data_IF_398213237849
#
_entry.id   IF_398213237849
#
_cell.length_a   1.000
_cell.length_b   1.000
_cell.length_c   1.000
_cell.angle_alpha   90.00
_cell.angle_beta   90.00
_cell.angle_gamma   90.00
#
_symmetry.space_group_name_H-M   'P 1'
#
loop_
_entity.id
_entity.type
_entity.pdbx_description
1 polymer ?
#
# COMPACT_ATOMS: atom_id res chain seq x y z
N UNK A 1 57.88 -94.06 -1.98
CA UNK A 1 59.02 -93.18 -1.76
C UNK A 1 58.61 -91.64 -1.50
N UNK A 2 58.94 -91.09 -0.76
CA UNK A 2 58.29 -89.40 -0.88
C UNK A 2 57.07 -89.18 0.16
N UNK A 3 56.98 -88.59 1.36
CA UNK A 3 56.72 -87.79 2.63
C UNK A 3 56.72 -86.13 1.95
N UNK A 4 55.41 -85.45 2.55
CA UNK A 4 55.34 -84.06 2.86
C UNK A 4 53.78 -84.02 3.48
N UNK A 5 53.95 -84.09 4.38
CA UNK A 5 54.48 -82.73 5.75
C UNK A 5 53.29 -81.27 5.62
N UNK A 6 52.50 -81.54 5.98
CA UNK A 6 51.52 -80.12 7.03
C UNK A 6 51.85 -78.95 6.69
N UNK A 7 50.48 -78.11 6.54
CA UNK A 7 50.04 -76.74 6.45
C UNK A 7 48.37 -76.28 6.94
N UNK A 8 48.53 -76.35 8.68
CA UNK A 8 47.44 -75.94 9.27
C UNK A 8 47.68 -74.53 8.95
N UNK A 9 46.50 -74.28 8.14
CA UNK A 9 46.87 -72.27 8.01
C UNK A 9 44.94 -71.76 8.72
N UNK A 10 45.50 -71.46 10.10
CA UNK A 10 44.27 -70.60 10.99
C UNK A 10 44.31 -69.16 10.09
N UNK A 11 43.07 -69.15 9.20
CA UNK A 11 42.75 -68.00 8.94
C UNK A 11 42.04 -66.96 10.29
N UNK A 12 43.11 -66.08 10.42
CA UNK A 12 43.02 -65.45 11.45
C UNK A 12 42.23 -64.28 11.11
N UNK A 13 40.76 -63.84 11.14
CA UNK A 13 39.92 -62.79 10.91
C UNK A 13 40.45 -61.42 11.55
N UNK A 14 41.20 -60.77 10.99
CA UNK A 14 41.52 -59.64 10.88
C UNK A 14 40.11 -58.48 10.65
N UNK A 15 39.75 -58.29 12.27
CA UNK A 15 38.82 -56.74 12.14
C UNK A 15 39.32 -55.80 12.11
N UNK A 16 38.91 -55.16 10.73
CA UNK A 16 39.53 -54.11 10.24
C UNK A 16 38.46 -52.91 11.27
N UNK A 17 38.96 -52.58 12.43
CA UNK A 17 38.03 -51.21 13.14
C UNK A 17 38.27 -50.41 12.47
N UNK A 18 37.40 -49.62 11.99
CA UNK A 18 37.22 -48.26 11.30
C UNK A 18 37.55 -47.12 12.80
N UNK A 19 37.98 -45.94 13.37
CA UNK A 19 38.26 -45.17 13.97
C UNK A 19 36.81 -44.37 14.43
N UNK A 20 35.81 -45.00 15.33
CA UNK A 20 34.63 -44.22 15.17
C UNK A 20 35.43 -42.55 15.59
N UNK A 21 34.79 -41.67 14.73
CA UNK A 21 34.77 -40.33 15.29
C UNK A 21 34.20 -39.57 16.34
N UNK A 22 34.36 -39.46 17.54
CA UNK A 22 33.93 -39.13 18.05
C UNK A 22 33.46 -37.40 17.80
N UNK A 23 32.08 -37.67 17.62
CA UNK A 23 31.66 -36.02 17.48
C UNK A 23 30.85 -35.03 18.30
N UNK A 24 31.05 -33.90 18.46
CA UNK A 24 30.03 -33.45 19.88
C UNK A 24 29.42 -32.13 18.96
N UNK A 25 28.12 -32.66 18.91
CA UNK A 25 26.76 -32.15 18.20
C UNK A 25 25.63 -31.37 19.56
N UNK A 26 25.55 -30.14 18.87
CA UNK A 26 24.59 -29.37 19.93
C UNK A 26 23.51 -28.56 18.49
N UNK A 27 22.37 -27.82 18.90
CA UNK A 27 21.67 -27.24 18.65
C UNK A 27 21.87 -25.66 19.18
N UNK A 28 21.64 -25.23 17.20
CA UNK A 28 21.04 -23.25 17.89
C UNK A 28 20.05 -23.35 17.67
N UNK A 29 18.99 -22.35 18.55
CA UNK A 29 17.94 -21.77 18.14
C UNK A 29 17.92 -20.85 16.94
N UNK A 30 16.92 -20.61 16.21
CA UNK A 30 16.75 -19.53 15.42
C UNK A 30 15.17 -19.03 15.45
N UNK A 31 15.56 -17.76 15.45
CA UNK A 31 13.64 -16.75 15.78
C UNK A 31 14.32 -15.31 14.79
N UNK A 32 12.83 -15.34 14.42
CA UNK A 32 12.62 -13.96 13.55
C UNK A 32 11.00 -13.84 13.86
N UNK A 33 10.84 -12.18 13.83
CA UNK A 33 9.56 -11.35 14.24
C UNK A 33 9.16 -10.29 13.13
N UNK A 34 8.08 -11.01 12.38
CA UNK A 34 7.66 -10.13 11.30
C UNK A 34 6.68 -9.03 11.53
N UNK A 35 6.62 -7.93 11.32
CA UNK A 35 5.50 -6.98 11.42
C UNK A 35 5.29 -6.67 9.87
N UNK A 36 3.69 -6.36 9.83
CA UNK A 36 2.81 -6.08 8.75
C UNK A 36 3.82 -4.74 8.28
N UNK A 37 3.35 -5.00 6.92
CA UNK A 37 3.91 -3.75 5.57
C UNK A 37 3.32 -4.04 4.39
N UNK A 38 2.78 -2.74 3.54
CA UNK A 38 2.44 -2.96 2.05
C UNK A 38 3.56 -2.02 1.40
N UNK A 39 3.36 -3.05 0.00
CA UNK A 39 4.12 -2.50 -1.22
C UNK A 39 2.88 -1.18 -1.92
N UNK A 40 3.14 -0.05 -1.87
CA UNK A 40 3.11 1.13 -2.16
C UNK A 40 3.20 1.94 -2.88
N UNK A 41 2.36 1.51 -3.98
CA UNK A 41 3.13 2.20 -5.52
C UNK A 41 4.64 1.39 -5.84
N UNK A 42 4.69 -0.01 -5.60
CA UNK A 42 6.07 -0.52 -5.68
C UNK A 42 7.11 -0.52 -5.07
N UNK A 43 6.97 0.18 -3.84
CA UNK A 43 7.60 0.89 -2.07
C UNK A 43 7.00 0.13 -1.71
N UNK A 44 7.66 -0.89 -0.85
CA UNK A 44 7.75 -1.62 0.37
C UNK A 44 7.52 -0.28 1.36
N UNK A 45 6.49 -0.48 2.34
CA UNK A 45 5.88 0.71 3.42
C UNK A 45 5.95 -0.56 4.74
N UNK A 46 6.55 -0.66 5.57
CA UNK A 46 6.50 -0.89 7.00
C UNK A 46 5.37 -0.24 7.75
N UNK A 47 4.16 -0.86 8.55
CA UNK A 47 2.89 -0.22 9.30
C UNK A 47 3.21 0.75 9.99
N UNK A 48 4.58 1.58 10.69
CA UNK A 48 5.11 2.80 11.21
C UNK A 48 5.34 3.77 10.19
N UNK A 49 5.27 3.50 8.84
CA UNK A 49 5.80 4.78 8.56
C UNK A 49 4.82 6.20 7.69
N UNK A 50 5.25 6.94 7.82
CA UNK A 50 4.21 8.07 7.67
C UNK A 50 4.79 9.01 6.70
N UNK A 51 3.96 10.09 5.83
CA UNK A 51 4.15 10.60 4.80
C UNK A 51 4.47 9.62 3.45
N UNK A 52 3.90 8.54 3.31
CA UNK A 52 3.58 7.85 2.35
C UNK A 52 3.03 8.27 1.13
N UNK A 53 3.95 8.57 -0.44
CA UNK A 53 3.60 9.49 -1.20
C UNK A 53 2.64 8.54 -1.80
N UNK A 54 1.09 8.37 -1.96
CA UNK A 54 0.27 7.77 -2.63
C UNK A 54 -0.51 8.69 -3.85
N UNK A 55 0.20 9.47 -4.08
CA UNK A 55 -0.16 9.98 -5.79
C UNK A 55 -0.78 11.16 -5.33
N UNK A 56 -1.10 11.68 -6.70
CA UNK A 56 -1.48 13.27 -6.89
C UNK A 56 -2.80 13.03 -7.62
N UNK A 57 -3.71 13.82 -7.27
CA UNK A 57 -5.68 14.03 -7.94
C UNK A 57 -5.09 15.39 -8.44
N UNK A 58 -4.70 15.78 -9.71
CA UNK A 58 -5.03 16.88 -10.55
C UNK A 58 -5.97 17.48 -11.21
N UNK A 59 -6.97 18.58 -11.11
CA UNK A 59 -8.39 18.60 -11.96
C UNK A 59 -7.38 19.60 -13.15
N UNK A 60 -6.26 20.22 -13.24
CA UNK A 60 -5.65 20.65 -14.22
C UNK A 60 -6.18 21.87 -14.18
N UNK A 61 -5.68 22.76 -15.43
CA UNK A 61 -5.77 24.39 -15.90
C UNK A 61 -7.40 24.27 -16.25
N UNK A 62 -8.28 25.14 -14.76
CA UNK A 62 -9.65 25.81 -15.40
C UNK A 62 -9.54 27.26 -15.25
N UNK A 63 -10.31 27.65 -16.05
CA UNK A 63 -11.16 29.15 -16.30
C UNK A 63 -12.04 29.52 -14.77
N UNK A 64 -12.17 30.58 -14.17
CA UNK A 64 -12.27 30.67 -12.90
C UNK A 64 -14.35 30.51 -13.11
N UNK A 65 -14.65 30.52 -14.62
CA UNK A 65 -16.16 30.58 -14.62
C UNK A 65 -16.18 28.83 -15.16
N UNK A 66 -15.35 28.03 -14.58
CA UNK A 66 -15.60 26.55 -15.11
C UNK A 66 -16.84 26.07 -13.96
N UNK A 67 -17.54 24.95 -14.51
CA UNK A 67 -18.63 24.24 -13.64
C UNK A 67 -18.39 23.08 -12.77
N UNK A 68 -18.01 22.35 -13.68
CA UNK A 68 -17.14 21.05 -13.09
C UNK A 68 -15.58 20.49 -13.58
N UNK A 69 -14.93 20.15 -13.10
CA UNK A 69 -13.46 19.43 -13.30
C UNK A 69 -13.66 17.58 -13.13
N UNK A 70 -13.57 17.36 -13.81
CA UNK A 70 -13.07 15.33 -13.43
C UNK A 70 -11.22 15.27 -13.20
N UNK A 71 -10.84 14.52 -12.06
CA UNK A 71 -9.47 13.94 -12.18
C UNK A 71 -9.57 12.50 -11.72
N UNK A 72 -8.58 12.05 -12.16
CA UNK A 72 -7.97 9.97 -11.72
C UNK A 72 -6.94 10.64 -11.10
N UNK A 73 -6.69 9.85 -9.73
CA UNK A 73 -5.84 10.07 -9.07
C UNK A 73 -4.64 9.24 -9.77
N UNK A 74 -3.32 9.94 -9.81
CA UNK A 74 -2.37 9.00 -10.56
C UNK A 74 -0.91 8.84 -9.11
N UNK A 75 -0.53 7.32 -9.14
CA UNK A 75 0.01 7.13 -8.21
C UNK A 75 1.68 6.77 -8.89
N UNK A 76 2.99 6.83 -8.39
CA UNK A 76 3.91 6.76 -8.81
C UNK A 76 4.22 5.22 -9.94
N UNK A 77 2.96 4.11 -9.56
CA UNK A 77 2.94 3.44 -10.45
C UNK A 77 1.36 3.07 -11.52
N UNK A 78 1.31 4.64 -11.72
CA UNK A 78 0.38 4.63 -12.92
C UNK A 78 -1.00 5.50 -12.12
N UNK A 79 -2.09 4.89 -12.91
CA UNK A 79 -3.44 5.16 -12.47
C UNK A 79 -4.00 4.73 -11.32
N UNK A 80 -4.42 4.84 -10.23
CA UNK A 80 -4.70 4.53 -8.88
C UNK A 80 -3.59 4.44 -7.62
N UNK A 81 -3.37 3.61 -6.83
CA UNK A 81 -3.05 3.27 -5.87
C UNK A 81 -2.73 2.09 -6.17
N UNK A 82 -1.49 1.59 -6.06
CA UNK A 82 -1.15 0.04 -6.26
C UNK A 82 -0.70 -0.32 -5.18
N UNK A 83 -1.73 -1.28 -4.11
CA UNK A 83 -1.32 -1.99 -3.30
C UNK A 83 -1.17 -3.09 -2.52
N UNK A 84 -0.29 -4.01 -2.24
CA UNK A 84 0.17 -5.26 -1.90
C UNK A 84 0.23 -5.10 -0.43
N UNK A 85 -0.67 -5.81 0.64
CA UNK A 85 -0.42 -6.02 1.99
C UNK A 85 0.47 -7.15 2.31
N UNK A 86 0.48 -7.10 3.51
CA UNK A 86 1.06 -8.86 4.34
C UNK A 86 -0.05 -10.05 4.10
N UNK A 87 -0.03 -11.04 3.81
CA UNK A 87 -0.94 -12.02 3.39
C UNK A 87 -0.96 -12.09 5.13
N UNK A 88 -2.68 -12.47 5.40
CA UNK A 88 -3.32 -12.95 6.77
C UNK A 88 -3.20 -11.34 7.69
N UNK A 89 -3.66 -10.39 6.89
CA UNK A 89 -3.83 -8.98 7.53
C UNK A 89 -5.37 -8.84 6.92
N UNK A 90 -5.86 -7.63 7.38
CA UNK A 90 -7.20 -7.38 7.08
C UNK A 90 -6.92 -5.59 7.14
N UNK A 91 -6.77 -5.45 5.70
CA UNK A 91 -6.29 -3.66 5.72
C UNK A 91 -7.51 -3.01 5.07
N UNK A 92 -7.29 -1.64 5.60
CA UNK A 92 -8.55 -0.76 5.01
C UNK A 92 -7.87 0.09 4.49
N UNK A 93 -8.55 0.66 3.26
CA UNK A 93 -8.18 2.48 3.30
C UNK A 93 -8.92 3.58 3.62
N UNK A 94 -8.69 4.92 3.91
CA UNK A 94 -9.28 5.56 4.21
C UNK A 94 -8.53 7.24 3.78
N UNK A 95 -10.00 7.76 3.69
CA UNK A 95 -9.15 9.52 2.93
C UNK A 95 -9.89 10.21 3.80
N UNK A 96 -8.97 10.88 4.50
CA UNK A 96 -9.20 12.08 5.20
C UNK A 96 -10.05 13.19 4.42
N UNK A 97 -11.09 14.60 5.41
CA UNK A 97 -11.98 15.14 4.65
C UNK A 97 -11.18 16.70 3.85
N UNK A 98 -9.63 16.30 3.77
CA UNK A 98 -8.81 17.62 3.71
C UNK A 98 -8.49 18.88 4.94
N UNK A 99 -7.60 19.73 4.16
CA UNK A 99 -7.31 20.83 5.51
C UNK A 99 -8.70 21.87 5.26
N UNK A 100 -9.40 21.63 3.98
CA UNK A 100 -9.96 22.98 3.81
C UNK A 100 -11.73 22.44 4.13
N UNK A 101 -11.88 20.83 4.71
CA UNK A 101 -13.01 20.32 4.30
C UNK A 101 -13.97 21.24 4.30
N UNK A 102 -15.74 20.98 4.08
CA UNK A 102 -16.68 22.24 4.19
C UNK A 102 -17.09 23.37 3.99
N UNK A 103 -15.23 24.05 3.23
CA UNK A 103 -15.22 25.61 3.08
C UNK A 103 -15.54 25.20 1.87
N UNK A 104 -16.90 26.29 1.06
CA UNK A 104 -16.41 27.11 -0.22
C UNK A 104 -18.19 26.46 -0.45
N UNK A 105 -18.63 27.15 -1.32
CA UNK A 105 -19.91 27.13 -2.36
C UNK A 105 -19.69 26.18 -3.53
N UNK A 106 -20.87 26.17 -4.19
CA UNK A 106 -20.84 25.95 -6.09
C UNK A 106 -22.18 26.92 -6.42
N UNK A 107 -21.94 26.97 -7.71
CA UNK A 107 -22.80 27.29 -8.31
C UNK A 107 -23.44 26.54 -9.30
N UNK A 108 -23.16 24.55 -9.01
CA UNK A 108 -23.64 23.76 -9.94
C UNK A 108 -24.63 22.86 -9.21
N UNK A 109 -25.14 23.97 -8.25
CA UNK A 109 -26.04 22.64 -7.22
C UNK A 109 -25.54 21.53 -6.21
N UNK A 110 -24.53 21.37 -6.68
CA UNK A 110 -23.87 20.18 -5.62
C UNK A 110 -22.53 21.03 -4.98
N UNK A 111 -22.14 21.17 -3.65
CA UNK A 111 -21.44 21.73 -2.91
C UNK A 111 -20.84 20.35 -2.54
N UNK A 112 -19.09 20.24 -3.14
CA UNK A 112 -17.99 19.36 -2.70
C UNK A 112 -18.27 18.86 -1.36
N UNK A 113 -17.68 17.78 -0.12
CA UNK A 113 -17.63 17.70 0.65
C UNK A 113 -16.17 17.99 1.20
N UNK A 114 -15.09 18.22 0.49
CA UNK A 114 -13.28 18.39 0.31
C UNK A 114 -13.68 19.56 -0.21
N UNK A 115 -12.28 20.40 -0.24
CA UNK A 115 -12.22 21.37 -0.65
C UNK A 115 -10.24 22.16 -0.84
N UNK A 116 -10.23 22.49 -1.55
CA UNK A 116 -8.81 23.32 -2.09
C UNK A 116 -9.14 24.19 -1.60
N UNK A 117 -8.42 24.92 -1.23
CA UNK A 117 -7.83 26.89 -0.71
C UNK A 117 -6.80 27.04 -1.43
N UNK A 118 -7.23 28.56 -2.09
CA UNK A 118 -6.77 29.31 -3.04
C UNK A 118 -5.05 29.58 -2.19
N UNK A 119 -3.73 29.77 -2.39
CA UNK A 119 -2.67 29.50 -1.79
C UNK A 119 -2.29 30.53 -1.13
N UNK A 120 -2.95 32.23 -1.36
CA UNK A 120 -3.08 33.61 -0.98
C UNK A 120 -4.44 34.11 -0.10
N UNK A 121 -5.01 33.46 -0.58
CA UNK A 121 -7.04 34.27 -0.63
C UNK A 121 -7.76 33.04 0.74
N UNK A 122 -8.89 33.54 0.75
CA UNK A 122 -10.06 32.58 1.61
C UNK A 122 -10.72 32.33 0.82
N UNK A 123 -10.28 31.59 -0.67
CA UNK A 123 -11.43 31.48 -1.96
C UNK A 123 -10.99 30.03 -1.96
N UNK A 124 -12.39 29.10 -2.24
CA UNK A 124 -12.23 27.82 -1.82
C UNK A 124 -12.96 26.92 -3.30
N UNK A 125 -12.28 26.23 -3.48
CA UNK A 125 -13.27 24.92 -5.28
C UNK A 125 -13.11 23.77 -4.02
N UNK A 126 -14.62 23.11 -4.21
CA UNK A 126 -15.16 22.18 -3.34
C UNK A 126 -15.09 21.07 -4.68
N UNK A 127 -14.67 19.63 -4.25
CA UNK A 127 -14.49 18.50 -4.59
C UNK A 127 -15.00 17.56 -4.27
N UNK A 128 -15.71 16.44 -4.82
CA UNK A 128 -15.69 15.00 -3.82
C UNK A 128 -14.98 13.96 -4.60
N UNK A 129 -14.60 12.87 -3.83
CA UNK A 129 -13.88 11.30 -4.26
C UNK A 129 -15.08 10.66 -4.33
N UNK A 130 -14.29 9.50 -5.81
CA UNK A 130 -15.21 8.29 -5.83
C UNK A 130 -14.61 7.48 -6.42
N UNK A 131 -15.01 6.33 -6.45
CA UNK A 131 -14.39 4.64 -6.76
C UNK A 131 -14.22 4.85 -8.49
N UNK A 132 -15.09 5.41 -8.88
CA UNK A 132 -15.89 5.19 -9.75
C UNK A 132 -15.43 6.51 -11.09
N UNK A 133 -15.22 6.47 -12.05
CA UNK A 133 -14.94 7.97 -12.98
C UNK A 133 -16.56 8.45 -13.47
N UNK A 134 -17.94 7.84 -13.23
CA UNK A 134 -18.89 8.36 -13.26
C UNK A 134 -19.80 9.04 -11.99
N UNK A 135 -18.63 9.03 -11.19
CA UNK A 135 -19.18 9.98 -9.79
C UNK A 135 -20.38 9.32 -9.37
N UNK A 136 -20.48 8.31 -9.41
CA UNK A 136 -21.95 7.36 -8.55
C UNK A 136 -21.68 6.62 -7.26
N UNK A 137 -20.13 6.77 -7.21
CA UNK A 137 -19.83 5.87 -5.88
C UNK A 137 -18.64 6.82 -5.07
N UNK A 138 -19.29 7.60 -4.01
CA UNK A 138 -18.47 8.61 -3.29
C UNK A 138 -17.90 7.72 -2.23
N UNK A 139 -16.34 7.90 -1.78
CA UNK A 139 -15.64 7.78 -1.11
C UNK A 139 -15.88 8.91 0.07
N UNK A 140 -16.66 8.55 1.36
CA UNK A 140 -17.00 9.49 2.20
C UNK A 140 -15.47 9.61 2.88
N UNK A 141 -15.56 10.72 3.83
CA UNK A 141 -14.04 10.97 4.20
C UNK A 141 -14.03 9.96 5.54
N UNK A 142 -13.06 9.86 5.98
CA UNK A 142 -12.46 8.98 7.08
C UNK A 142 -13.23 7.35 7.21
N UNK A 143 -14.18 7.17 6.11
CA UNK A 143 -14.87 5.82 5.98
C UNK A 143 -14.10 4.95 5.74
N UNK A 144 -13.86 3.73 6.41
CA UNK A 144 -12.70 2.96 5.89
C UNK A 144 -13.41 1.64 4.71
N UNK A 145 -12.63 1.98 3.87
CA UNK A 145 -12.85 0.96 2.48
C UNK A 145 -11.78 -0.56 3.09
N UNK A 146 -12.96 -1.65 3.03
CA UNK A 146 -12.09 -2.93 2.61
C UNK A 146 -11.26 -2.73 1.62
N UNK A 147 -10.20 -3.47 1.82
CA UNK A 147 -8.90 -4.06 0.79
C UNK A 147 -8.87 -5.60 0.87
N UNK A 148 -8.35 -5.91 -0.27
CA UNK A 148 -8.21 -7.56 0.02
C UNK A 148 -6.92 -7.48 0.90
N UNK A 149 -7.34 -9.19 1.21
CA UNK A 149 -6.67 -9.75 2.33
C UNK A 149 -5.77 -10.73 2.05
N UNK A 150 -5.93 -10.86 1.10
CA UNK A 150 -5.28 -12.62 0.35
C UNK A 150 -4.16 -12.41 0.04
N UNK A 151 -2.90 -11.18 0.50
CA UNK A 151 -1.65 -10.42 -0.03
C UNK A 151 -1.68 -10.69 -1.39
N UNK A 152 -2.38 -10.73 -2.42
CA UNK A 152 -2.50 -9.98 -3.59
C UNK A 152 -2.56 -8.66 -3.89
N UNK A 153 -1.44 -8.48 -5.22
CA UNK A 153 -1.61 -6.92 -5.65
C UNK A 153 -2.92 -6.52 -6.42
N UNK A 154 -3.68 -5.39 -5.57
CA UNK A 154 -4.51 -4.64 -5.87
C UNK A 154 -4.31 -3.23 -6.22
N UNK A 155 -5.34 -2.55 -6.89
CA UNK A 155 -5.03 -1.21 -7.51
C UNK A 155 -6.39 -0.88 -6.73
N UNK A 156 -6.42 0.79 -6.18
CA UNK A 156 -7.63 1.76 -5.74
C UNK A 156 -7.47 2.68 -6.32
N UNK A 157 -8.38 2.40 -7.41
CA UNK A 157 -8.65 3.63 -8.45
C UNK A 157 -9.54 5.04 -7.83
N UNK A 158 -8.92 6.07 -7.37
CA UNK A 158 -10.02 7.48 -6.77
C UNK A 158 -9.74 8.38 -8.05
N UNK A 159 -10.81 8.55 -8.28
CA UNK A 159 -11.59 9.75 -9.08
C UNK A 159 -12.21 10.70 -8.33
N UNK A 160 -12.24 12.29 -8.65
CA UNK A 160 -12.23 13.34 -8.25
C UNK A 160 -13.37 14.47 -9.19
N UNK A 161 -14.12 14.66 -8.52
CA UNK A 161 -14.94 15.87 -9.10
C UNK A 161 -14.98 17.20 -8.61
N UNK A 162 -14.35 18.13 -8.88
CA UNK A 162 -14.46 19.41 -8.62
C UNK A 162 -15.31 20.37 -9.02
N UNK A 163 -16.00 21.10 -8.12
CA UNK A 163 -17.32 22.06 -8.44
C UNK A 163 -16.97 23.58 -9.23
N UNK A 164 -17.72 24.11 -9.53
CA UNK A 164 -17.35 25.77 -9.67
C UNK A 164 -18.08 26.35 -8.85
N UNK A 165 -17.78 27.98 -8.52
CA UNK A 165 -18.68 28.55 -7.40
C UNK A 165 -18.17 29.96 -8.30
N UNK A 166 -19.43 31.20 -7.96
CA UNK A 166 -19.71 32.32 -7.97
C UNK A 166 -17.97 32.95 -7.41
N UNK A 167 -17.27 34.44 -8.02
CA UNK A 167 -16.10 34.75 -7.11
C UNK A 167 -15.03 33.75 -7.56
N UNK A 168 -14.57 32.80 -8.01
CA UNK A 168 -13.61 32.45 -7.50
C UNK A 168 -12.52 33.14 -8.60
N UNK A 169 -11.57 33.04 -8.34
CA UNK A 169 -9.74 34.13 -8.53
C UNK A 169 -9.03 33.46 -9.02
N UNK A 170 -8.29 33.74 -9.93
CA UNK A 170 -7.52 33.01 -10.51
C UNK A 170 -6.02 32.90 -9.68
N UNK A 171 -5.13 31.72 -9.40
CA UNK A 171 -4.43 31.17 -9.01
C UNK A 171 -4.39 29.75 -8.64
N UNK A 172 -3.71 28.83 -7.86
CA UNK A 172 -3.36 27.90 -7.54
C UNK A 172 -3.95 27.87 -6.63
N UNK A 173 -4.80 26.12 -5.90
CA UNK A 173 -5.93 25.65 -5.20
C UNK A 173 -4.88 24.93 -4.55
N UNK A 174 -5.01 24.49 -3.17
CA UNK A 174 -4.54 22.80 -3.23
C UNK A 174 -5.02 22.90 -1.88
N UNK A 175 -5.38 21.20 -1.65
CA UNK A 175 -5.71 20.62 -0.50
C UNK A 175 -4.67 19.70 -0.26
N UNK A 176 -4.68 18.76 0.83
CA UNK A 176 -3.98 17.78 1.50
C UNK A 176 -5.08 16.83 2.16
N UNK A 177 -5.19 15.74 1.29
CA UNK A 177 -6.28 14.98 1.82
C UNK A 177 -5.29 13.54 2.34
N UNK A 178 -4.95 13.39 3.77
CA UNK A 178 -4.69 12.11 4.35
C UNK A 178 -5.13 11.09 4.11
N UNK A 179 -4.25 10.00 3.50
CA UNK A 179 -4.56 8.38 3.14
C UNK A 179 -4.38 7.36 4.11
N UNK A 180 -5.20 6.49 5.10
CA UNK A 180 -4.35 5.78 5.97
C UNK A 180 -4.91 4.76 5.61
N UNK A 181 -3.73 3.75 5.58
CA UNK A 181 -3.92 2.53 5.39
C UNK A 181 -3.86 1.82 7.55
N UNK A 182 -5.15 1.20 7.47
CA UNK A 182 -5.11 0.74 8.73
C UNK A 182 -4.76 -1.04 8.44
N UNK A 183 -4.57 -1.57 10.08
CA UNK A 183 -4.36 -3.40 9.99
C UNK A 183 -5.21 -3.67 10.95
N UNK A 184 -6.71 -4.16 10.48
CA UNK A 184 -7.51 -4.84 11.44
C UNK A 184 -6.92 -5.96 12.13
N UNK A 185 -7.30 -6.42 13.65
CA UNK A 185 -6.87 -7.30 14.21
C UNK A 185 -7.38 -9.19 13.47
#
# INVERSE_FOLDING_TARGET
MKRHIIGFVLLGSAAISTPASAAITGNVNATIVLTTACRINNTVVPDTTTNVDFGTLDFGVQNSYFTQATAQLVGTAGNGIAIQCSNGTQPTISFSAGNSAGLGTSNTGTTGTRSMKHTTSANYVTYNLYRDAGSATPIVANTAIALAADGSAQNVTVYGTAYGAAGLITGTYNDVVVVTIAFGP
#
